data_IF_910520439650
#
_entry.id   IF_910520439650
#
_cell.length_a   1.000
_cell.length_b   1.000
_cell.length_c   1.000
_cell.angle_alpha   90.00
_cell.angle_beta   90.00
_cell.angle_gamma   90.00
#
_symmetry.space_group_name_H-M   'P 1'
#
loop_
_entity.id
_entity.type
_entity.pdbx_description
1 polymer ?
#
# COMPACT_ATOMS: atom_id res chain seq x y z
N UNK A 1 -25.62 3.14 9.46
CA UNK A 1 -25.56 2.14 7.87
C UNK A 1 -24.59 2.49 7.21
N UNK A 2 -24.76 4.17 6.54
CA UNK A 2 -24.40 4.47 5.34
C UNK A 2 -22.66 5.04 5.50
N UNK A 3 -22.29 4.94 7.08
CA UNK A 3 -21.15 5.28 7.67
C UNK A 3 -20.35 4.03 7.88
N UNK A 4 -20.80 3.18 7.42
CA UNK A 4 -19.76 1.67 7.95
C UNK A 4 -19.57 1.20 6.19
N UNK A 5 -20.68 1.69 5.38
CA UNK A 5 -20.14 1.34 4.15
C UNK A 5 -19.99 2.19 3.14
N UNK A 6 -19.74 3.54 3.73
CA UNK A 6 -18.54 4.34 3.41
C UNK A 6 -17.03 4.32 3.53
N UNK A 7 -16.72 3.69 4.86
CA UNK A 7 -15.23 3.03 5.07
C UNK A 7 -15.28 1.97 4.37
N UNK A 8 -16.24 1.30 4.04
CA UNK A 8 -15.45 -0.28 3.69
C UNK A 8 -15.41 0.19 2.00
N UNK A 9 -16.40 1.16 1.16
CA UNK A 9 -15.50 1.55 0.27
C UNK A 9 -14.65 2.26 0.14
N UNK A 10 -13.68 3.47 1.14
CA UNK A 10 -13.26 4.12 0.99
C UNK A 10 -12.41 3.00 1.01
N UNK A 11 -11.89 1.94 1.67
CA UNK A 11 -11.29 1.02 2.18
C UNK A 11 -10.90 0.17 0.72
N UNK A 12 -11.75 -0.17 -0.01
CA UNK A 12 -11.73 -1.16 -1.09
C UNK A 12 -11.08 -0.02 -1.95
N UNK A 13 -11.29 1.00 -2.44
CA UNK A 13 -10.63 2.30 -3.65
C UNK A 13 -9.10 2.84 -3.04
N UNK A 14 -9.00 2.70 -1.69
CA UNK A 14 -7.70 3.20 -1.51
C UNK A 14 -6.21 1.53 -1.78
N UNK A 15 -7.39 0.39 -1.47
CA UNK A 15 -6.28 -1.08 -1.96
C UNK A 15 -6.25 -1.02 -3.60
N UNK A 16 -7.14 -0.98 -4.21
CA UNK A 16 -7.23 -0.66 -5.63
C UNK A 16 -6.40 0.38 -6.12
N UNK A 17 -6.30 1.48 -5.63
CA UNK A 17 -5.44 2.46 -5.56
C UNK A 17 -3.50 2.04 -5.83
N UNK A 18 -3.64 1.60 -4.54
CA UNK A 18 -2.01 0.85 -4.04
C UNK A 18 -2.04 -0.08 -5.58
N UNK A 19 -3.14 -0.84 -6.23
CA UNK A 19 -2.41 -1.94 -6.67
C UNK A 19 -2.38 -1.56 -8.14
N UNK A 20 -2.98 -0.27 -8.48
CA UNK A 20 -2.98 -0.05 -9.94
C UNK A 20 -1.82 0.68 -9.70
N UNK A 21 -1.31 1.70 -8.97
CA UNK A 21 0.18 2.35 -9.06
C UNK A 21 1.19 1.26 -8.62
N UNK A 22 1.60 0.02 -7.68
CA UNK A 22 2.40 -0.99 -7.87
C UNK A 22 2.58 -1.93 -8.95
N UNK A 23 1.16 -2.25 -9.45
CA UNK A 23 1.51 -3.51 -10.48
C UNK A 23 1.68 -2.97 -11.45
N UNK A 24 0.60 -2.10 -12.26
CA UNK A 24 0.57 -1.18 -13.79
C UNK A 24 1.66 -0.41 -13.76
N UNK A 25 1.39 0.40 -13.01
CA UNK A 25 2.24 1.90 -13.40
C UNK A 25 4.02 1.47 -12.69
N UNK A 26 4.08 0.83 -11.64
CA UNK A 26 5.46 0.23 -10.53
C UNK A 26 6.17 -0.09 -11.60
N UNK A 27 5.58 -1.31 -11.80
CA UNK A 27 6.49 -2.18 -12.98
C UNK A 27 6.44 -1.84 -13.92
N UNK A 28 5.80 -0.93 -14.56
CA UNK A 28 6.61 -0.66 -16.00
C UNK A 28 7.43 0.61 -15.77
N UNK A 29 7.48 1.67 -15.06
CA UNK A 29 8.35 2.10 -14.50
C UNK A 29 9.84 1.96 -14.06
N UNK A 30 9.84 0.95 -13.08
CA UNK A 30 10.38 -0.14 -12.29
C UNK A 30 10.90 -1.17 -12.60
N UNK A 31 10.84 -1.94 -13.99
CA UNK A 31 10.65 -3.29 -13.83
C UNK A 31 11.24 -3.88 -12.97
N UNK A 32 10.58 -5.14 -12.45
CA UNK A 32 11.56 -5.99 -11.94
C UNK A 32 12.63 -6.90 -12.62
N UNK A 33 13.29 -7.66 -12.26
CA UNK A 33 14.41 -8.46 -12.74
C UNK A 33 14.01 -9.22 -13.07
N UNK A 34 13.93 -10.17 -14.29
CA UNK A 34 13.41 -11.45 -14.64
C UNK A 34 13.10 -12.79 -13.80
N UNK A 35 11.92 -12.83 -13.59
CA UNK A 35 11.63 -14.11 -12.62
C UNK A 35 11.64 -13.91 -11.34
N UNK A 36 11.68 -12.48 -10.99
CA UNK A 36 10.92 -12.11 -9.77
C UNK A 36 10.49 -12.60 -9.42
N UNK A 37 9.77 -12.61 -8.22
CA UNK A 37 9.08 -13.13 -6.86
C UNK A 37 8.77 -11.90 -5.98
N UNK A 38 7.74 -10.56 -6.39
CA UNK A 38 7.91 -9.93 -5.15
C UNK A 38 6.58 -10.49 -4.17
N UNK A 39 5.99 -11.55 -4.09
CA UNK A 39 5.30 -12.12 -3.24
C UNK A 39 5.80 -13.15 -2.55
N UNK A 40 7.38 -13.60 -2.71
CA UNK A 40 8.29 -14.44 -1.66
C UNK A 40 9.18 -13.56 -1.01
N UNK A 41 8.95 -13.91 0.29
CA UNK A 41 9.69 -12.98 0.83
C UNK A 41 11.00 -13.87 1.11
N UNK A 42 12.10 -14.59 0.96
CA UNK A 42 12.86 -15.39 0.96
C UNK A 42 13.51 -14.84 -0.83
N UNK A 43 12.63 -14.76 -1.49
CA UNK A 43 13.21 -13.91 -2.91
C UNK A 43 13.89 -12.61 -2.27
N UNK A 44 12.90 -12.01 -2.21
CA UNK A 44 12.88 -10.76 -2.36
C UNK A 44 14.16 -10.13 -0.91
N UNK A 45 14.31 -11.01 -0.15
CA UNK A 45 15.56 -11.01 1.07
C UNK A 45 16.97 -11.46 -0.08
N UNK A 46 17.06 -12.23 -0.73
CA UNK A 46 17.98 -12.73 -0.98
C UNK A 46 18.23 -12.01 -2.76
N UNK A 47 17.55 -10.83 -3.24
CA UNK A 47 17.71 -10.00 -4.01
C UNK A 47 17.44 -8.79 -3.81
N UNK A 48 17.06 -8.25 -2.98
CA UNK A 48 16.91 -6.86 -1.91
C UNK A 48 17.69 -5.63 -2.75
N UNK A 49 19.43 -6.01 -3.13
CA UNK A 49 20.06 -5.60 -4.21
C UNK A 49 19.63 -5.24 -5.49
N UNK A 50 19.07 -6.17 -6.39
CA UNK A 50 18.54 -6.21 -7.29
C UNK A 50 17.17 -5.45 -7.49
N UNK A 51 17.00 -4.93 -6.29
CA UNK A 51 15.24 -4.38 -6.65
C UNK A 51 15.24 -2.97 -6.88
N UNK A 52 14.85 -2.03 -7.47
CA UNK A 52 15.67 -0.71 -7.84
C UNK A 52 14.94 0.33 -6.63
N UNK A 53 15.97 1.08 -6.26
CA UNK A 53 15.80 2.09 -5.14
C UNK A 53 14.05 2.66 -5.35
N UNK A 54 14.06 3.15 -6.97
CA UNK A 54 13.01 4.15 -7.72
C UNK A 54 11.36 2.86 -7.46
N UNK A 55 11.70 1.80 -7.33
CA UNK A 55 10.24 0.65 -6.99
C UNK A 55 10.08 0.46 -5.87
N UNK A 56 11.13 1.02 -4.50
CA UNK A 56 10.90 0.81 -3.02
C UNK A 56 9.92 2.35 -2.93
N UNK A 57 10.37 3.44 -3.35
CA UNK A 57 10.29 4.18 -3.54
C UNK A 57 8.65 4.45 -3.83
N UNK A 58 8.40 3.88 -4.91
CA UNK A 58 7.31 3.84 -5.88
C UNK A 58 6.12 3.36 -5.03
N UNK A 59 6.47 2.22 -4.07
CA UNK A 59 5.74 1.64 -3.21
C UNK A 59 5.08 2.60 -2.14
N UNK A 60 5.72 3.27 -1.64
CA UNK A 60 5.53 4.21 -0.19
C UNK A 60 4.48 5.13 -0.98
N UNK A 61 5.03 5.97 -1.90
CA UNK A 61 4.31 6.85 -2.93
C UNK A 61 2.66 6.08 -3.20
N UNK A 62 2.93 4.76 -3.47
CA UNK A 62 1.62 4.44 -3.56
C UNK A 62 0.58 4.38 -2.49
N UNK A 63 1.00 3.88 -1.45
CA UNK A 63 0.19 3.68 0.07
C UNK A 63 -0.36 4.74 -0.17
N UNK A 64 0.54 6.22 -0.11
CA UNK A 64 0.28 7.75 0.36
C UNK A 64 -1.00 8.08 -0.26
N UNK A 65 -1.23 7.73 -1.62
CA UNK A 65 -1.92 7.86 -2.55
C UNK A 65 -3.42 7.30 -2.54
N UNK A 66 -2.94 6.27 -2.08
CA UNK A 66 -4.04 5.00 -1.78
C UNK A 66 -4.71 5.29 -0.45
N UNK A 67 -4.18 5.91 0.43
CA UNK A 67 -4.94 6.49 1.59
C UNK A 67 -6.05 7.73 1.66
N UNK A 68 -5.05 8.82 0.67
CA UNK A 68 -5.93 10.02 0.21
C UNK A 68 -6.75 9.66 -0.43
N UNK A 69 -6.57 8.65 -1.67
CA UNK A 69 -7.96 8.48 -2.11
C UNK A 69 -9.22 7.45 -1.47
N UNK A 70 -8.97 7.04 -0.98
CA UNK A 70 -10.06 6.02 -0.19
C UNK A 70 -10.23 6.81 1.21
N UNK A 71 -9.81 7.93 1.94
CA UNK A 71 -10.25 8.80 2.35
C UNK A 71 -11.22 9.78 1.73
N UNK A 72 -10.70 9.94 0.56
CA UNK A 72 -11.69 11.77 -0.20
C UNK A 72 -12.79 10.52 -0.56
N UNK A 73 -12.95 9.32 -0.83
CA UNK A 73 -13.86 8.67 -1.19
C UNK A 73 -14.92 8.27 -0.18
N UNK A 74 -14.79 7.77 0.99
CA UNK A 74 -15.33 7.58 2.02
C UNK A 74 -16.16 9.25 2.89
N UNK A 75 -15.45 10.41 2.52
CA UNK A 75 -16.08 11.07 2.57
C UNK A 75 -17.04 11.49 2.43
N UNK A 76 -16.47 11.19 0.44
CA UNK A 76 -17.63 11.77 -0.47
C UNK A 76 -19.29 11.07 -0.36
N UNK A 77 -19.16 9.49 0.34
CA UNK A 77 -20.55 8.90 0.26
C UNK A 77 -20.72 9.20 1.80
N UNK A 78 -19.98 9.63 2.76
CA UNK A 78 -20.43 10.09 3.98
C UNK A 78 -21.13 11.07 3.97
N UNK A 79 -21.19 12.08 3.07
CA UNK A 79 -21.35 13.36 2.91
C UNK A 79 -22.03 14.42 3.87
N UNK A 80 -22.23 13.67 5.18
CA UNK A 80 -22.56 14.24 6.39
C UNK A 80 -21.53 14.21 7.55
N UNK A 81 -20.56 13.42 7.66
CA UNK A 81 -19.74 13.15 8.82
C UNK A 81 -18.01 12.58 8.22
N UNK A 82 -17.00 13.31 8.68
CA UNK A 82 -15.73 12.64 8.72
C UNK A 82 -15.23 11.83 9.15
N UNK A 83 -16.17 11.14 9.89
CA UNK A 83 -15.91 10.12 11.05
C UNK A 83 -15.42 9.27 9.73
N UNK A 84 -15.92 8.88 8.98
CA UNK A 84 -15.51 7.32 7.89
C UNK A 84 -14.43 7.49 7.63
N UNK A 85 -14.11 8.81 7.01
CA UNK A 85 -12.98 9.41 6.38
C UNK A 85 -11.36 8.72 7.44
N UNK A 86 -11.40 9.35 8.31
CA UNK A 86 -10.27 9.30 9.80
C UNK A 86 -10.54 7.69 9.78
N UNK A 87 -11.37 7.40 10.36
CA UNK A 87 -11.35 5.58 10.05
C UNK A 87 -10.51 5.25 9.13
N UNK A 88 -11.34 5.06 7.99
CA UNK A 88 -10.87 4.57 6.43
C UNK A 88 -9.10 4.82 6.81
N UNK A 89 -8.78 6.33 6.65
CA UNK A 89 -7.50 6.78 6.16
C UNK A 89 -6.60 5.78 7.88
N UNK A 90 -6.58 6.57 8.93
CA UNK A 90 -6.14 6.06 10.10
C UNK A 90 -5.61 4.22 10.05
N UNK A 91 -6.91 3.45 9.91
CA UNK A 91 -6.78 1.99 9.87
C UNK A 91 -5.55 1.88 8.17
N UNK A 92 -5.98 2.37 7.02
CA UNK A 92 -4.82 1.96 5.99
C UNK A 92 -3.65 2.50 6.62
N UNK A 93 -3.50 3.72 7.32
CA UNK A 93 -2.05 4.47 7.69
C UNK A 93 -1.32 3.24 8.67
N UNK A 94 -1.80 2.60 9.39
CA UNK A 94 -1.53 1.83 10.31
C UNK A 94 -1.27 0.41 9.96
N UNK A 95 -2.08 0.01 9.03
CA UNK A 95 -1.95 -1.18 8.00
C UNK A 95 -0.27 -0.95 7.15
N UNK A 96 -0.32 0.44 6.56
CA UNK A 96 0.64 0.53 5.71
C UNK A 96 1.88 0.17 6.46
N UNK A 97 1.93 1.05 7.59
CA UNK A 97 3.02 1.07 8.79
C UNK A 97 3.40 0.13 9.58
N UNK A 98 2.97 -1.31 9.55
CA UNK A 98 2.99 -2.37 10.12
C UNK A 98 3.23 -3.27 8.96
N UNK A 99 2.92 -3.12 7.65
CA UNK A 99 3.69 -3.61 6.96
C UNK A 99 4.96 -3.60 6.51
N UNK A 100 5.38 -2.24 6.21
CA UNK A 100 6.70 -2.22 5.49
C UNK A 100 7.51 -2.30 7.01
N UNK A 101 7.13 -2.27 8.34
CA UNK A 101 7.77 -2.66 9.50
C UNK A 101 8.49 -3.33 9.46
N UNK A 102 6.92 -4.59 9.45
CA UNK A 102 7.08 -6.21 9.68
C UNK A 102 8.47 -6.43 8.07
N UNK A 103 8.00 -6.03 6.89
CA UNK A 103 8.71 -6.67 6.17
C UNK A 103 10.32 -6.33 6.54
N UNK A 104 10.53 -5.03 6.79
CA UNK A 104 12.12 -4.70 6.95
C UNK A 104 12.85 -5.39 8.10
N UNK A 105 11.54 -5.21 9.00
CA UNK A 105 12.63 -6.52 10.41
C UNK A 105 13.02 -7.68 10.08
N UNK A 106 11.82 -8.39 9.23
CA UNK A 106 11.89 -9.78 8.36
C UNK A 106 13.40 -10.24 7.55
N UNK A 107 13.62 -8.71 6.92
CA UNK A 107 14.67 -8.88 5.97
C UNK A 107 16.46 -8.53 6.88
N UNK A 108 15.89 -8.02 7.96
CA UNK A 108 17.42 -7.54 9.01
C UNK A 108 17.08 -8.81 9.59
N UNK A 109 16.57 -9.38 10.22
CA UNK A 109 16.43 -10.72 11.27
C UNK A 109 17.56 -11.31 10.61
N UNK A 110 17.37 -12.17 9.02
CA UNK A 110 18.41 -12.97 8.97
C UNK A 110 19.54 -12.86 8.25
N UNK A 111 19.83 -11.37 8.64
CA UNK A 111 21.34 -11.12 7.99
C UNK A 111 22.16 -10.89 8.89
N UNK A 112 22.41 -11.61 10.34
CA UNK A 112 22.93 -11.33 11.26
C UNK A 112 23.38 -13.00 11.47
#
# INVERSE_FOLDING_TARGET
MKNVLATIIGIIVAGVTVHIFESVLGHNLFPLPEGADPTNMEWIKNNMDKIPVGAKAFVVIAHFLGIITGMYVAAKISKVSTIPSYIAGGLMLIAAFFYHFYVTKRIMVYTC
#
